data_IF_216657632053
#
_entry.id   IF_216657632053
#
_cell.length_a   1.000
_cell.length_b   1.000
_cell.length_c   1.000
_cell.angle_alpha   90.00
_cell.angle_beta   90.00
_cell.angle_gamma   90.00
#
_symmetry.space_group_name_H-M   'P 1'
#
loop_
_entity.id
_entity.type
_entity.pdbx_description
1 polymer ?
#
# COMPACT_ATOMS: atom_id res chain seq x y z
N UNK A 1 -47.16 -75.16 17.99
CA UNK A 1 -46.14 -75.57 16.57
C UNK A 1 -46.50 -74.34 16.03
N UNK A 2 -45.95 -72.99 15.98
CA UNK A 2 -46.67 -71.41 15.75
C UNK A 2 -45.74 -70.93 14.53
N UNK A 3 -46.10 -70.50 13.48
CA UNK A 3 -45.77 -70.60 11.98
C UNK A 3 -44.69 -69.71 11.51
N UNK A 4 -44.19 -68.86 10.46
CA UNK A 4 -42.65 -68.87 10.12
C UNK A 4 -42.62 -67.27 9.76
N UNK A 5 -41.82 -66.69 10.83
CA UNK A 5 -41.32 -65.67 10.46
C UNK A 5 -40.43 -64.87 8.97
N UNK A 6 -41.24 -64.35 8.49
CA UNK A 6 -40.91 -63.51 7.09
C UNK A 6 -39.96 -62.44 8.02
N UNK A 7 -39.05 -62.15 7.29
CA UNK A 7 -38.43 -60.47 7.02
C UNK A 7 -37.19 -60.71 6.00
N UNK A 8 -37.26 -60.21 4.64
CA UNK A 8 -36.44 -60.18 3.86
C UNK A 8 -36.49 -59.17 3.73
N UNK A 9 -35.17 -58.41 3.25
CA UNK A 9 -34.43 -56.83 3.26
C UNK A 9 -33.55 -56.81 4.55
N UNK A 10 -32.46 -56.28 3.84
CA UNK A 10 -32.02 -54.39 3.59
C UNK A 10 -31.55 -54.16 2.53
N UNK A 11 -32.64 -53.87 1.45
CA UNK A 11 -32.73 -52.68 0.71
C UNK A 11 -32.05 -51.56 1.06
N UNK A 12 -30.88 -51.60 1.84
CA UNK A 12 -30.36 -50.19 2.59
C UNK A 12 -28.83 -50.05 1.97
N UNK A 13 -28.71 -50.74 1.02
CA UNK A 13 -27.36 -50.40 0.11
C UNK A 13 -26.95 -49.60 -0.90
N UNK A 14 -28.26 -49.00 -1.43
CA UNK A 14 -28.57 -48.33 -2.29
C UNK A 14 -28.38 -47.03 -2.21
N UNK A 15 -28.30 -46.51 -0.92
CA UNK A 15 -28.90 -45.56 -0.66
C UNK A 15 -27.10 -44.04 0.37
N UNK A 16 -26.17 -44.94 0.02
CA UNK A 16 -25.01 -44.25 0.01
C UNK A 16 -24.20 -43.72 -1.28
N UNK A 17 -24.57 -43.44 -2.77
CA UNK A 17 -23.85 -43.47 -3.37
C UNK A 17 -24.05 -41.48 -3.65
N UNK A 18 -24.71 -40.89 -3.01
CA UNK A 18 -25.17 -39.31 -3.15
C UNK A 18 -25.30 -38.22 -2.20
N UNK A 19 -23.79 -38.53 -1.58
CA UNK A 19 -23.96 -37.28 -0.39
C UNK A 19 -22.66 -36.58 -1.01
N UNK A 20 -22.57 -36.15 -2.14
CA UNK A 20 -21.92 -35.56 -2.92
C UNK A 20 -21.85 -34.15 -1.62
N UNK A 21 -21.18 -33.72 -0.88
CA UNK A 21 -21.40 -32.73 0.00
C UNK A 21 -20.69 -31.30 -1.17
N UNK A 22 -21.61 -30.81 -1.46
CA UNK A 22 -21.39 -29.49 -1.95
C UNK A 22 -21.02 -28.30 -0.76
N UNK A 23 -19.45 -28.45 -1.32
CA UNK A 23 -18.97 -27.38 -0.36
C UNK A 23 -19.64 -25.64 -1.33
N UNK A 24 -20.49 -25.29 -0.67
CA UNK A 24 -20.54 -24.12 -1.05
C UNK A 24 -19.72 -23.29 -0.97
N UNK A 25 -19.55 -22.72 -1.64
CA UNK A 25 -18.16 -21.80 -1.56
C UNK A 25 -18.71 -20.44 -1.74
N UNK A 26 -19.00 -20.32 -0.27
CA UNK A 26 -19.22 -18.90 -0.17
C UNK A 26 -18.34 -17.63 -0.66
N UNK A 27 -19.48 -17.35 -1.64
CA UNK A 27 -18.28 -16.40 -2.51
C UNK A 27 -18.46 -14.78 -2.09
N UNK A 28 -18.01 -14.40 -1.34
CA UNK A 28 -17.54 -13.44 -0.21
C UNK A 28 -17.50 -12.17 -1.24
N UNK A 29 -17.83 -11.11 -1.82
CA UNK A 29 -17.36 -10.22 -2.31
C UNK A 29 -16.37 -9.30 -1.45
N UNK A 30 -15.42 -8.80 -1.90
CA UNK A 30 -14.61 -7.62 -1.68
C UNK A 30 -14.18 -6.83 -2.79
N UNK A 31 -13.97 -5.34 -1.97
CA UNK A 31 -14.11 -4.24 -3.02
C UNK A 31 -12.45 -3.38 -2.64
N UNK A 32 -11.71 -3.23 -4.29
CA UNK A 32 -10.32 -2.78 -3.81
C UNK A 32 -10.67 -1.15 -3.31
N UNK A 33 -9.91 -0.94 -2.22
CA UNK A 33 -10.19 0.38 -1.53
C UNK A 33 -8.98 1.49 -2.00
N UNK A 34 -7.54 0.45 -2.38
CA UNK A 34 -6.25 1.26 -2.66
C UNK A 34 -6.96 1.86 -3.97
N UNK A 35 -6.47 3.08 -4.39
CA UNK A 35 -6.23 4.21 -5.52
C UNK A 35 -5.66 3.08 -6.84
N UNK A 36 -4.36 2.27 -6.61
CA UNK A 36 -3.91 1.15 -7.47
C UNK A 36 -3.37 0.30 -6.68
N UNK A 37 -4.39 -1.19 -6.62
CA UNK A 37 -3.91 -2.37 -6.13
C UNK A 37 -3.21 -3.28 -7.24
N UNK A 38 -2.31 -4.27 -7.14
CA UNK A 38 -1.66 -5.25 -7.83
C UNK A 38 -2.12 -6.66 -7.53
N UNK A 39 -2.69 -7.86 -8.34
CA UNK A 39 -3.12 -8.86 -8.49
C UNK A 39 -2.04 -9.81 -8.14
N UNK A 40 -1.40 -10.75 -7.23
CA UNK A 40 0.35 -11.13 -7.32
C UNK A 40 0.37 -12.49 -7.30
N UNK A 41 1.04 -13.40 -8.11
CA UNK A 41 0.76 -14.67 -7.96
C UNK A 41 0.88 -15.44 -7.09
N UNK A 42 1.83 -14.63 -5.75
CA UNK A 42 1.70 -15.68 -4.59
C UNK A 42 1.61 -14.37 -3.23
N UNK A 43 1.62 -15.35 -2.21
CA UNK A 43 1.57 -14.45 -0.98
C UNK A 43 3.08 -13.58 -0.39
N UNK A 44 3.31 -13.04 -1.37
CA UNK A 44 4.59 -12.16 -1.04
C UNK A 44 5.31 -11.02 -2.02
N UNK A 45 5.31 -9.94 -1.04
CA UNK A 45 5.55 -8.62 -2.17
C UNK A 45 6.42 -8.60 -3.38
N UNK A 46 7.28 -10.03 -3.64
CA UNK A 46 8.42 -10.13 -4.53
C UNK A 46 7.72 -10.84 -5.77
N UNK A 47 6.72 -11.12 -5.64
CA UNK A 47 5.82 -12.14 -6.51
C UNK A 47 5.47 -11.96 -7.87
N UNK A 48 5.10 -12.22 -9.13
CA UNK A 48 5.03 -11.88 -9.98
C UNK A 48 3.84 -11.19 -9.96
N UNK A 49 3.76 -10.19 -10.63
CA UNK A 49 1.92 -9.23 -10.86
C UNK A 49 1.47 -10.00 -11.95
N UNK A 50 0.32 -10.62 -11.36
CA UNK A 50 -0.84 -11.20 -12.92
C UNK A 50 -1.65 -10.13 -13.18
N UNK A 51 -1.92 -9.20 -12.51
CA UNK A 51 -3.03 -8.51 -13.08
C UNK A 51 -2.84 -7.30 -12.30
N UNK A 52 -3.66 -6.13 -12.74
CA UNK A 52 -3.73 -4.65 -12.24
C UNK A 52 -5.11 -4.87 -12.01
N UNK A 53 -6.04 -4.17 -10.49
CA UNK A 53 -7.42 -3.45 -10.24
C UNK A 53 -7.58 -2.19 -9.51
N UNK A 54 -8.42 -1.64 -10.04
CA UNK A 54 -8.72 -0.54 -9.84
C UNK A 54 -9.60 -0.08 -8.84
N UNK A 55 -9.58 0.98 -8.15
CA UNK A 55 -10.48 1.36 -7.09
C UNK A 55 -11.47 1.21 -7.41
N UNK A 56 -12.58 0.45 -6.45
CA UNK A 56 -14.03 0.39 -6.57
C UNK A 56 -14.25 -0.72 -7.30
N UNK A 57 -13.16 -1.84 -7.82
CA UNK A 57 -13.75 -3.20 -8.40
C UNK A 57 -14.37 -4.05 -7.28
N UNK A 58 -14.97 -4.81 -7.88
CA UNK A 58 -15.55 -5.88 -7.37
C UNK A 58 -14.65 -7.27 -7.45
N UNK A 59 -14.28 -7.95 -6.18
CA UNK A 59 -13.20 -9.10 -6.66
C UNK A 59 -14.19 -10.36 -5.45
N UNK A 60 -14.28 -12.01 -6.06
CA UNK A 60 -15.04 -12.44 -5.45
C UNK A 60 -13.84 -13.17 -5.11
N UNK A 61 -13.86 -13.65 -3.15
CA UNK A 61 -12.92 -13.82 -2.90
C UNK A 61 -12.79 -15.87 -2.66
N UNK A 62 -11.42 -16.48 -2.99
CA UNK A 62 -12.04 -17.41 -3.32
C UNK A 62 -11.11 -18.26 -1.59
N UNK A 63 -10.05 -17.23 -1.01
CA UNK A 63 -9.64 -17.68 0.33
C UNK A 63 -8.80 -16.72 0.71
N UNK A 64 -8.43 -17.11 2.07
CA UNK A 64 -7.59 -16.03 2.92
C UNK A 64 -6.88 -16.59 3.38
N UNK A 65 -5.31 -16.10 3.95
CA UNK A 65 -4.28 -16.48 4.27
C UNK A 65 -3.29 -15.42 4.72
N UNK A 66 -3.49 -15.13 6.36
CA UNK A 66 -3.18 -14.58 7.09
C UNK A 66 -3.55 -12.94 6.93
N UNK A 67 -2.57 -12.11 6.23
CA UNK A 67 -2.62 -11.04 5.91
C UNK A 67 -2.90 -11.14 4.24
N UNK A 68 -2.97 -11.95 3.64
CA UNK A 68 -3.52 -12.06 1.89
C UNK A 68 -5.12 -12.64 1.71
N UNK A 69 -5.36 -12.06 0.87
CA UNK A 69 -6.59 -12.43 0.15
C UNK A 69 -6.44 -12.73 -1.26
N UNK A 70 -6.99 -14.20 -1.22
CA UNK A 70 -6.90 -14.92 -2.64
C UNK A 70 -8.48 -14.51 -3.51
N UNK A 71 -8.30 -13.98 -4.78
CA UNK A 71 -9.56 -12.90 -5.04
C UNK A 71 -9.77 -13.84 -6.69
N UNK A 72 -10.76 -13.27 -7.57
CA UNK A 72 -10.93 -13.74 -8.75
C UNK A 72 -11.34 -12.01 -9.24
N UNK A 73 -10.89 -12.14 -10.18
CA UNK A 73 -11.53 -10.69 -10.60
C UNK A 73 -12.86 -11.15 -11.72
N UNK A 74 -13.57 -10.64 -12.65
CA UNK A 74 -14.22 -11.07 -13.05
C UNK A 74 -13.80 -11.39 -14.87
N UNK A 75 -12.99 -10.23 -14.84
CA UNK A 75 -12.70 -11.04 -16.03
C UNK A 75 -11.75 -12.80 -16.04
N UNK A 76 -11.53 -13.30 -14.99
CA UNK A 76 -11.08 -14.16 -14.54
C UNK A 76 -9.71 -14.52 -14.22
N UNK A 77 -9.45 -13.43 -13.75
CA UNK A 77 -7.66 -13.43 -13.23
C UNK A 77 -7.76 -13.76 -11.71
N UNK A 78 -7.19 -14.92 -11.22
CA UNK A 78 -7.22 -15.11 -10.27
C UNK A 78 -5.48 -14.89 -9.62
N UNK A 79 -5.39 -14.13 -8.32
CA UNK A 79 -4.03 -14.04 -6.96
C UNK A 79 -4.39 -13.47 -6.05
N UNK A 80 -3.59 -13.34 -5.41
CA UNK A 80 -3.40 -12.78 -4.11
C UNK A 80 -3.13 -11.36 -4.17
N UNK A 81 -4.28 -10.96 -3.07
CA UNK A 81 -4.10 -8.85 -2.87
C UNK A 81 -3.90 -9.20 -0.98
N UNK A 82 -3.61 -7.91 -0.62
CA UNK A 82 -3.06 -7.84 0.46
C UNK A 82 -4.63 -7.37 1.45
N UNK A 83 -5.35 -7.54 2.55
CA UNK A 83 -6.64 -7.75 2.96
C UNK A 83 -6.86 -5.99 3.12
N UNK A 84 -5.72 -5.76 3.69
CA UNK A 84 -5.94 -4.11 4.19
C UNK A 84 -6.06 -2.99 2.62
N UNK A 85 -5.96 -3.90 1.24
CA UNK A 85 -6.04 -2.80 0.16
C UNK A 85 -7.53 -3.43 -0.24
N UNK A 86 -8.14 -4.00 0.53
CA UNK A 86 -9.71 -4.42 0.43
C UNK A 86 -10.90 -4.19 1.58
N UNK A 87 -11.61 -3.96 1.03
CA UNK A 87 -13.35 -3.57 1.85
C UNK A 87 -14.28 -4.43 1.89
N UNK A 88 -15.22 -4.44 2.70
CA UNK A 88 -16.21 -5.73 2.91
C UNK A 88 -17.49 -4.96 2.09
N UNK A 89 -17.58 -3.14 2.31
CA UNK A 89 -18.02 -2.19 1.54
C UNK A 89 -17.86 -2.15 0.53
N UNK A 90 -18.76 -1.51 -0.62
CA UNK A 90 -17.87 -0.63 -1.82
C UNK A 90 -17.90 0.93 -1.55
N UNK A 91 -15.89 0.99 -1.67
CA UNK A 91 -15.73 2.32 -0.96
C UNK A 91 -16.49 3.24 -2.63
N UNK A 92 -17.14 3.83 -1.84
CA UNK A 92 -18.13 5.27 -2.63
C UNK A 92 -17.17 6.18 -2.64
N UNK A 93 -16.41 5.92 -3.69
CA UNK A 93 -15.76 7.46 -4.53
C UNK A 93 -16.41 8.92 -4.50
N UNK A 94 -17.51 9.06 -3.38
CA UNK A 94 -18.48 10.25 -3.48
C UNK A 94 -18.50 11.20 -2.25
N UNK A 95 -17.38 11.67 -2.26
CA UNK A 95 -17.51 13.13 -2.17
C UNK A 95 -16.03 13.60 -2.42
N UNK A 96 -16.23 13.82 -3.76
CA UNK A 96 -15.18 14.80 -4.40
C UNK A 96 -14.59 16.07 -3.70
N UNK A 97 -16.07 16.60 -2.94
CA UNK A 97 -15.76 17.98 -2.47
C UNK A 97 -14.53 18.13 -1.30
N UNK A 98 -14.24 16.61 -0.75
CA UNK A 98 -12.82 16.65 0.22
C UNK A 98 -11.77 16.75 -0.90
N UNK A 99 -11.47 15.77 -2.17
CA UNK A 99 -10.65 16.41 -2.90
C UNK A 99 -10.60 17.24 -3.86
N UNK A 100 -11.68 18.05 -3.95
CA UNK A 100 -11.94 19.31 -4.75
C UNK A 100 -11.91 20.32 -3.53
N UNK A 101 -11.54 20.12 -2.27
CA UNK A 101 -11.55 20.94 -1.28
C UNK A 101 -10.22 20.94 -1.18
N UNK A 102 -9.60 19.98 -1.03
CA UNK A 102 -8.05 19.63 -0.90
C UNK A 102 -7.00 19.97 -2.43
N UNK A 103 -7.70 20.25 -3.60
CA UNK A 103 -7.46 20.99 -4.73
C UNK A 103 -7.67 22.04 -4.70
N UNK A 104 -8.73 22.64 -4.36
CA UNK A 104 -9.14 24.49 -3.73
C UNK A 104 -7.97 24.66 -2.71
N UNK A 105 -7.88 23.91 -1.90
CA UNK A 105 -7.42 24.27 -0.48
C UNK A 105 -5.87 24.43 -0.96
N UNK A 106 -5.05 23.32 -1.96
CA UNK A 106 -3.93 22.77 -2.51
C UNK A 106 -3.66 24.63 -3.63
N UNK A 107 -4.40 25.18 -3.63
CA UNK A 107 -4.47 26.33 -4.60
C UNK A 107 -4.01 27.45 -3.93
N UNK A 108 -4.05 27.64 -2.55
CA UNK A 108 -3.31 28.60 -1.63
C UNK A 108 -2.22 27.62 -1.63
N UNK A 109 -0.66 27.93 -1.68
CA UNK A 109 0.49 27.49 -2.22
C UNK A 109 0.87 28.02 -0.19
N UNK A 110 0.60 26.98 0.39
CA UNK A 110 1.59 26.82 1.32
C UNK A 110 2.82 28.01 1.02
N UNK A 111 2.87 29.26 1.79
CA UNK A 111 4.08 30.31 1.05
C UNK A 111 5.13 29.59 0.74
N UNK A 112 5.61 30.01 -0.44
CA UNK A 112 7.07 29.43 -0.94
C UNK A 112 8.07 29.36 0.06
N UNK A 113 7.79 30.39 1.16
CA UNK A 113 8.95 30.08 2.16
C UNK A 113 8.83 29.26 3.44
N UNK A 114 7.19 28.81 3.66
CA UNK A 114 7.31 27.17 4.99
C UNK A 114 7.49 26.51 4.21
N UNK A 115 7.30 26.15 2.35
CA UNK A 115 8.23 25.18 2.08
C UNK A 115 9.00 24.76 2.01
N UNK A 116 9.86 26.10 2.57
CA UNK A 116 11.60 26.02 1.71
C UNK A 116 12.43 26.15 2.94
N UNK A 117 11.49 26.32 4.36
CA UNK A 117 11.98 26.26 5.49
C UNK A 117 13.39 24.91 6.35
N UNK A 118 12.00 23.92 5.86
CA UNK A 118 12.32 22.65 5.57
C UNK A 118 13.27 21.96 4.82
N UNK A 119 14.05 22.72 3.32
CA UNK A 119 14.50 22.42 2.84
C UNK A 119 16.25 22.74 2.87
N UNK A 120 17.44 21.23 2.44
CA UNK A 120 18.29 21.96 3.33
C UNK A 120 19.28 22.91 1.80
N UNK A 121 19.56 24.01 2.45
CA UNK A 121 20.31 25.54 1.72
C UNK A 121 18.63 25.54 1.01
N UNK A 122 18.65 27.05 0.28
CA UNK A 122 17.94 28.45 -0.20
C UNK A 122 17.88 27.42 -1.61
N UNK A 123 16.82 26.30 -1.91
CA UNK A 123 15.94 26.54 -3.19
C UNK A 123 15.45 27.49 -3.98
N UNK A 124 15.44 27.41 -4.99
CA UNK A 124 14.65 28.55 -6.04
C UNK A 124 13.30 28.95 -5.11
N UNK A 125 12.55 28.79 -4.54
CA UNK A 125 11.48 29.04 -3.53
C UNK A 125 12.51 30.18 -2.34
N UNK A 126 13.36 30.08 -1.96
CA UNK A 126 13.62 30.99 -0.91
C UNK A 126 14.21 32.39 -2.28
N UNK A 127 14.68 32.57 -3.32
CA UNK A 127 14.75 33.39 -3.77
C UNK A 127 13.86 34.40 -3.58
N UNK A 128 12.70 33.88 -4.58
CA UNK A 128 11.69 35.07 -4.22
C UNK A 128 11.50 35.68 -2.73
N UNK A 129 11.99 34.91 -1.73
CA UNK A 129 11.52 35.69 -0.90
C UNK A 129 12.82 36.50 -0.07
N UNK A 130 13.76 36.13 -0.42
CA UNK A 130 14.74 36.76 -0.49
C UNK A 130 15.15 38.35 -1.10
N UNK A 131 14.13 38.49 -2.67
CA UNK A 131 13.73 39.60 -3.43
C UNK A 131 12.75 40.53 -2.76
N UNK A 132 11.86 39.94 -2.08
CA UNK A 132 10.78 40.53 -1.41
C UNK A 132 11.17 40.72 -0.12
N UNK A 133 12.11 40.30 0.69
CA UNK A 133 12.59 40.71 1.78
C UNK A 133 13.94 42.01 1.46
N UNK A 134 14.12 42.59 0.61
CA UNK A 134 15.15 43.16 0.03
C UNK A 134 16.53 42.59 0.60
N UNK A 135 16.92 41.05 0.47
CA UNK A 135 18.38 40.53 1.38
C UNK A 135 19.31 41.18 -0.14
N UNK A 136 20.47 41.54 0.57
CA UNK A 136 21.68 42.05 -0.79
C UNK A 136 22.32 40.67 -1.34
N UNK A 137 22.68 41.19 -2.14
CA UNK A 137 23.60 39.73 -3.32
C UNK A 137 24.72 39.30 -2.60
N UNK A 138 25.00 40.01 -1.81
CA UNK A 138 26.36 40.04 -0.59
C UNK A 138 26.03 38.99 0.50
N UNK A 139 25.07 39.08 0.52
CA UNK A 139 24.37 37.93 2.07
C UNK A 139 23.63 36.51 1.42
N UNK A 140 23.32 37.14 0.16
CA UNK A 140 22.97 35.46 -0.81
C UNK A 140 24.03 34.37 -1.18
N UNK A 141 25.47 35.34 -1.34
CA UNK A 141 26.17 34.94 -1.32
C UNK A 141 26.97 33.90 -0.60
N UNK A 142 27.24 34.68 0.46
CA UNK A 142 27.56 34.21 1.64
C UNK A 142 26.87 32.86 2.13
N UNK A 143 25.37 33.17 1.89
CA UNK A 143 24.70 31.64 2.55
C UNK A 143 25.07 30.49 1.31
N UNK A 144 25.26 31.08 0.45
CA UNK A 144 25.32 30.17 -0.79
C UNK A 144 27.01 29.14 -0.53
N UNK A 145 27.89 29.79 -0.52
CA UNK A 145 29.40 29.50 0.32
C UNK A 145 29.05 28.42 1.22
N UNK A 146 28.54 28.95 2.23
CA UNK A 146 28.16 28.37 3.41
C UNK A 146 27.70 26.72 3.10
N UNK A 147 26.74 26.51 2.43
CA UNK A 147 25.87 25.32 2.15
C UNK A 147 26.50 24.87 1.01
N UNK A 148 27.71 25.55 -0.05
CA UNK A 148 28.61 24.45 -0.94
C UNK A 148 29.92 24.28 0.00
N UNK A 149 30.13 24.83 1.45
CA UNK A 149 31.27 24.08 2.29
C UNK A 149 31.06 22.63 2.41
N UNK A 150 31.88 21.32 2.34
CA UNK A 150 31.76 20.30 2.68
C UNK A 150 33.15 19.96 3.75
N UNK A 151 32.90 19.78 4.75
CA UNK A 151 33.83 19.44 5.42
C UNK A 151 35.66 18.25 4.78
N UNK A 152 36.51 18.81 4.70
CA UNK A 152 37.56 17.58 4.04
C UNK A 152 37.36 16.10 4.97
N UNK A 153 37.30 15.25 3.93
CA UNK A 153 37.43 14.22 4.62
C UNK A 153 39.03 13.46 5.40
N UNK A 154 39.86 14.65 5.07
CA UNK A 154 41.09 14.07 6.46
C UNK A 154 40.24 14.84 8.25
N UNK A 155 39.53 15.55 7.64
CA UNK A 155 38.91 15.98 9.06
C UNK A 155 37.81 15.41 9.65
N UNK A 156 37.19 14.57 8.93
CA UNK A 156 36.44 13.52 9.48
C UNK A 156 36.59 12.46 9.52
N UNK A 157 37.38 12.14 9.05
CA UNK A 157 38.73 11.33 9.53
C UNK A 157 39.37 11.06 10.74
N UNK A 158 39.76 11.96 11.09
CA UNK A 158 40.15 12.44 12.50
C UNK A 158 39.05 12.61 13.48
N UNK A 159 38.43 13.09 13.18
CA UNK A 159 37.09 12.85 14.13
C UNK A 159 36.33 11.69 14.21
N UNK A 160 36.15 10.54 13.27
CA UNK A 160 35.80 9.80 13.74
C UNK A 160 36.92 8.58 14.69
N UNK A 161 38.21 9.12 14.45
CA UNK A 161 39.08 8.32 14.91
C UNK A 161 39.52 9.14 16.61
N UNK A 162 39.23 10.23 16.99
CA UNK A 162 39.61 10.24 18.12
C UNK A 162 38.14 10.17 18.73
N UNK A 163 36.69 9.72 18.24
CA UNK A 163 35.61 9.83 18.81
C UNK A 163 35.05 8.71 18.62
N UNK A 164 36.52 8.10 18.27
CA UNK A 164 36.24 5.89 17.89
C UNK A 164 34.60 5.91 17.45
N UNK A 165 34.37 6.56 16.29
CA UNK A 165 33.36 6.34 16.34
C UNK A 165 33.70 5.56 14.52
N UNK A 166 32.47 5.02 13.68
CA UNK A 166 32.57 4.41 12.60
C UNK A 166 33.36 2.83 12.61
N UNK A 167 34.44 2.97 11.77
CA UNK A 167 35.61 1.63 11.78
C UNK A 167 36.30 1.38 12.57
N UNK A 168 36.15 3.30 13.38
CA UNK A 168 37.54 3.02 14.73
C UNK A 168 36.92 2.94 16.12
N UNK A 169 35.40 2.55 16.42
CA UNK A 169 34.79 1.54 17.69
C UNK A 169 35.17 0.42 17.81
N UNK A 170 35.90 0.54 18.92
CA UNK A 170 36.24 -0.86 19.49
C UNK A 170 35.13 -0.97 20.50
#
# INVERSE_FOLDING_TARGET
MIPPRSFWIPLIALWIGLFVWGTEAWAETVYVQAKTAQLRAGKTSLDAVVGNVKFGDALEVVGRDGSWVEVKTSAGARGWIFAHKTSTSKPSGGNDTLARLGQSMRGGDASATTASAGARGLDKASEGYADRAGVSARDREVVDRMTAYQIPDQDVEEFMREGGLGEYAK
#
